data_IF_780312711722
#
_entry.id   IF_780312711722
#
_cell.length_a   1.000
_cell.length_b   1.000
_cell.length_c   1.000
_cell.angle_alpha   90.00
_cell.angle_beta   90.00
_cell.angle_gamma   90.00
#
_symmetry.space_group_name_H-M   'P 1'
#
loop_
_entity.id
_entity.type
_entity.pdbx_description
1 polymer ?
#
# COMPACT_ATOMS: atom_id res chain seq x y z
N UNK A 1 -24.28 -4.71 -51.46
CA UNK A 1 -24.51 -4.37 -50.11
C UNK A 1 -24.92 -5.55 -48.84
N UNK A 2 -24.66 -6.45 -49.01
CA UNK A 2 -24.63 -7.64 -47.95
C UNK A 2 -22.94 -7.00 -47.15
N UNK A 3 -21.75 -6.53 -47.71
CA UNK A 3 -20.75 -6.76 -47.05
C UNK A 3 -20.47 -5.02 -46.27
N UNK A 4 -21.30 -3.84 -46.92
CA UNK A 4 -21.41 -2.58 -46.19
C UNK A 4 -22.13 -2.43 -44.58
N UNK A 5 -23.05 -3.78 -44.71
CA UNK A 5 -24.26 -4.43 -43.51
C UNK A 5 -23.32 -4.75 -42.43
N UNK A 6 -22.34 -5.93 -42.87
CA UNK A 6 -21.43 -6.47 -41.82
C UNK A 6 -20.19 -5.87 -41.24
N UNK A 7 -19.82 -4.54 -42.10
CA UNK A 7 -18.46 -3.63 -41.56
C UNK A 7 -19.89 -2.84 -40.58
N UNK A 8 -20.96 -1.98 -41.18
CA UNK A 8 -21.70 -1.56 -39.83
C UNK A 8 -21.87 -2.01 -38.51
N UNK A 9 -22.44 -3.77 -38.75
CA UNK A 9 -22.55 -4.27 -37.57
C UNK A 9 -21.12 -4.40 -37.14
N UNK A 10 -19.81 -4.56 -37.52
CA UNK A 10 -18.93 -4.72 -36.79
C UNK A 10 -18.12 -3.41 -35.87
N UNK A 11 -18.91 -1.86 -36.42
CA UNK A 11 -18.54 -1.18 -36.03
C UNK A 11 -18.86 -1.22 -34.98
N UNK A 12 -20.42 -1.15 -34.60
CA UNK A 12 -21.47 -1.01 -33.83
C UNK A 12 -21.12 -1.56 -32.83
N UNK A 13 -20.92 -3.07 -32.79
CA UNK A 13 -20.05 -4.21 -32.00
C UNK A 13 -18.96 -3.78 -31.24
N UNK A 14 -18.07 -2.84 -32.16
CA UNK A 14 -16.60 -2.58 -31.57
C UNK A 14 -17.01 -1.07 -30.72
N UNK A 15 -18.03 -0.28 -30.85
CA UNK A 15 -18.38 0.95 -30.63
C UNK A 15 -19.08 0.43 -28.97
N UNK A 16 -20.02 -0.67 -29.03
CA UNK A 16 -20.47 -1.34 -27.98
C UNK A 16 -19.54 -1.81 -27.04
N UNK A 17 -18.17 -2.61 -27.53
CA UNK A 17 -17.19 -3.38 -26.67
C UNK A 17 -16.82 -1.74 -25.92
N UNK A 18 -16.36 -0.69 -27.13
CA UNK A 18 -15.64 0.21 -25.89
C UNK A 18 -16.16 0.84 -25.06
N UNK A 19 -17.46 1.27 -25.14
CA UNK A 19 -18.29 1.65 -24.20
C UNK A 19 -18.39 0.51 -23.08
N UNK A 20 -18.49 -0.21 -23.17
CA UNK A 20 -18.60 -1.69 -21.97
C UNK A 20 -17.10 -1.59 -21.38
N UNK A 21 -16.28 -1.70 -22.02
CA UNK A 21 -15.17 -0.86 -21.29
C UNK A 21 -14.95 0.36 -20.34
N UNK A 22 -15.75 1.19 -20.96
CA UNK A 22 -15.72 2.72 -20.18
C UNK A 22 -16.86 2.51 -18.84
N UNK A 23 -17.82 1.99 -18.90
CA UNK A 23 -18.35 1.65 -18.62
C UNK A 23 -18.40 0.84 -17.11
N UNK A 24 -17.42 -0.44 -17.45
CA UNK A 24 -17.14 -1.29 -16.25
C UNK A 24 -15.15 -1.22 -16.41
N UNK A 25 -15.53 -0.63 -14.79
CA UNK A 25 -13.95 -0.70 -14.12
C UNK A 25 -13.54 -2.28 -13.51
N UNK A 26 -14.33 -3.07 -14.10
CA UNK A 26 -13.95 -4.34 -13.83
C UNK A 26 -12.31 -4.89 -13.91
N UNK A 27 -11.85 -4.54 -15.64
CA UNK A 27 -11.07 -4.51 -16.35
C UNK A 27 -9.67 -4.33 -15.66
N UNK A 28 -9.82 -3.36 -15.07
CA UNK A 28 -8.89 -2.05 -14.36
C UNK A 28 -8.15 -3.09 -13.16
N UNK A 29 -8.57 -4.29 -12.64
CA UNK A 29 -8.57 -5.39 -11.65
C UNK A 29 -7.38 -6.01 -12.32
N UNK A 30 -7.30 -5.96 -13.40
CA UNK A 30 -5.63 -6.60 -14.13
C UNK A 30 -4.28 -5.72 -14.16
N UNK A 31 -4.76 -4.58 -14.10
CA UNK A 31 -3.66 -3.71 -14.18
C UNK A 31 -3.45 -3.01 -13.08
N UNK A 32 -4.02 -3.31 -11.54
CA UNK A 32 -4.44 -2.85 -10.11
C UNK A 32 -4.29 -4.57 -9.18
N UNK A 33 -3.77 -6.10 -9.63
CA UNK A 33 -4.13 -7.00 -8.67
C UNK A 33 -3.74 -6.42 -7.41
N UNK A 34 -4.51 -6.91 -6.32
CA UNK A 34 -4.58 -7.34 -4.55
C UNK A 34 -4.36 -8.42 -4.50
N UNK A 35 -2.79 -9.13 -4.11
CA UNK A 35 -3.00 -11.01 -3.96
C UNK A 35 -3.24 -10.39 -2.29
N UNK A 36 -3.04 -11.75 -1.77
CA UNK A 36 -3.25 -11.54 0.08
C UNK A 36 -4.28 -11.14 0.37
N UNK A 37 -5.47 -11.15 0.01
CA UNK A 37 -6.64 -10.50 0.58
C UNK A 37 -7.17 -10.63 1.94
N UNK A 38 -7.40 -12.03 2.24
CA UNK A 38 -7.48 -12.14 3.13
C UNK A 38 -7.07 -11.82 4.51
N UNK A 39 -5.12 -12.00 4.46
CA UNK A 39 -4.39 -11.87 5.15
C UNK A 39 -4.01 -10.42 5.86
N UNK A 40 -4.50 -9.74 4.65
CA UNK A 40 -3.97 -8.03 4.30
C UNK A 40 -5.73 -7.28 5.03
N UNK A 41 -6.54 -7.87 4.90
CA UNK A 41 -8.29 -7.56 5.35
C UNK A 41 -7.95 -7.81 6.55
N UNK A 42 -7.61 -9.42 7.00
CA UNK A 42 -7.74 -10.17 8.45
C UNK A 42 -6.58 -8.68 9.53
N UNK A 43 -5.93 -8.62 9.30
CA UNK A 43 -4.23 -8.17 10.01
C UNK A 43 -4.68 -6.59 10.06
N UNK A 44 -5.15 -6.00 8.85
CA UNK A 44 -5.64 -4.25 8.60
C UNK A 44 -6.66 -4.05 9.73
N UNK A 45 -8.20 -5.23 9.77
CA UNK A 45 -9.24 -4.73 10.65
C UNK A 45 -8.84 -5.06 12.15
N UNK A 46 -7.59 -5.86 12.52
CA UNK A 46 -7.53 -6.58 13.85
C UNK A 46 -6.71 -5.24 14.38
N UNK A 47 -6.16 -4.22 13.48
CA UNK A 47 -5.22 -3.02 13.68
C UNK A 47 -5.92 -2.04 13.50
N UNK A 48 -7.35 -1.69 13.23
CA UNK A 48 -8.11 -0.40 12.57
C UNK A 48 -7.44 0.51 11.39
N UNK A 49 -6.82 -0.37 10.89
CA UNK A 49 -6.37 -0.14 9.42
C UNK A 49 -7.62 -0.22 8.46
N UNK A 50 -7.31 0.66 7.05
CA UNK A 50 -8.22 0.44 6.20
C UNK A 50 -7.04 -0.72 5.25
N UNK A 51 -7.83 -1.43 4.55
CA UNK A 51 -7.36 -2.50 4.25
C UNK A 51 -6.20 -2.40 2.75
N UNK A 52 -7.31 -1.27 2.31
CA UNK A 52 -6.29 -0.70 0.63
C UNK A 52 -4.93 -0.29 0.82
N UNK A 53 -5.47 0.71 2.49
CA UNK A 53 -3.83 1.35 2.52
C UNK A 53 -2.55 0.28 2.66
N UNK A 54 -2.94 -1.16 3.01
CA UNK A 54 -1.83 -1.88 3.59
C UNK A 54 -1.40 -2.71 2.31
N UNK A 55 -2.46 -2.71 1.47
CA UNK A 55 -2.00 -3.23 -0.09
C UNK A 55 -1.30 -2.15 -0.64
N UNK A 56 -1.12 -0.77 -0.78
CA UNK A 56 -0.97 0.09 -1.45
C UNK A 56 0.41 0.14 -0.99
N UNK A 57 0.91 -0.01 0.67
CA UNK A 57 2.13 -0.07 0.76
C UNK A 57 2.54 -1.15 0.54
N UNK A 58 2.03 -2.60 0.36
CA UNK A 58 3.19 -3.70 -0.08
C UNK A 58 3.00 -3.75 -1.44
N UNK A 59 2.07 -2.92 -2.62
CA UNK A 59 2.73 -2.60 -3.84
C UNK A 59 3.45 -1.87 -4.03
N UNK A 60 3.88 -0.69 -3.01
CA UNK A 60 5.33 0.29 -3.01
C UNK A 60 6.47 -0.77 -2.87
N UNK A 61 6.30 -1.49 -1.77
CA UNK A 61 7.36 -2.13 -1.27
C UNK A 61 8.31 -3.20 -1.96
N UNK A 62 7.06 -3.87 -2.58
CA UNK A 62 7.83 -5.22 -2.97
C UNK A 62 6.93 -5.78 -4.29
N UNK A 63 5.81 -5.27 -4.88
CA UNK A 63 4.76 -5.78 -5.77
C UNK A 63 4.78 -6.58 -5.30
N UNK A 64 4.30 -7.07 -4.15
CA UNK A 64 3.49 -8.65 -3.35
C UNK A 64 4.36 -9.86 -3.75
N UNK A 65 5.81 -9.40 -4.06
CA UNK A 65 6.92 -10.66 -3.85
C UNK A 65 7.69 -10.59 -2.54
N UNK A 66 7.04 -12.17 -2.24
CA UNK A 66 7.09 -12.60 -0.60
C UNK A 66 8.78 -12.97 -0.88
N UNK A 67 9.16 -13.43 0.38
CA UNK A 67 10.57 -13.94 0.88
C UNK A 67 11.71 -12.98 0.42
N UNK A 68 11.54 -11.44 0.13
CA UNK A 68 12.28 -10.64 0.03
C UNK A 68 12.99 -9.95 0.89
N UNK A 69 14.56 -9.93 0.63
CA UNK A 69 15.31 -9.44 1.75
C UNK A 69 15.57 -7.71 0.55
N UNK A 70 16.19 -6.49 1.37
CA UNK A 70 16.36 -5.77 0.13
C UNK A 70 18.20 -5.58 0.25
N UNK A 71 18.46 -4.63 -0.30
CA UNK A 71 20.56 -4.62 0.42
C UNK A 71 20.79 -3.40 1.52
N UNK A 72 19.24 -3.21 2.15
CA UNK A 72 19.67 -2.26 3.45
C UNK A 72 18.98 -3.54 4.38
N UNK A 73 18.67 -4.54 4.40
CA UNK A 73 18.46 -5.43 4.92
C UNK A 73 17.06 -5.60 5.52
N UNK A 74 16.14 -4.85 4.87
CA UNK A 74 14.67 -5.13 4.73
C UNK A 74 13.98 -6.06 4.51
N UNK A 75 12.95 -6.84 5.61
CA UNK A 75 12.53 -7.73 5.64
C UNK A 75 10.82 -8.08 4.66
N UNK A 76 11.27 -9.41 3.35
CA UNK A 76 9.32 -9.57 3.63
C UNK A 76 8.68 -8.75 2.60
N UNK A 77 7.18 -9.26 2.21
CA UNK A 77 6.44 -8.49 1.80
C UNK A 77 6.13 -6.51 2.03
N UNK A 78 6.44 -6.47 3.09
CA UNK A 78 5.97 -5.22 3.64
C UNK A 78 7.68 -4.35 3.97
N UNK A 79 8.50 -4.97 3.88
CA UNK A 79 9.68 -4.31 3.73
C UNK A 79 10.44 -4.08 5.59
N UNK A 80 10.12 -4.46 6.30
CA UNK A 80 10.01 -4.43 7.77
C UNK A 80 12.08 -4.36 8.09
N UNK A 81 12.06 -3.59 8.68
CA UNK A 81 13.55 -3.30 8.99
C UNK A 81 13.48 -4.19 10.47
N UNK A 82 14.90 -4.85 10.48
CA UNK A 82 14.81 -5.90 11.68
C UNK A 82 15.09 -5.09 13.18
N UNK A 83 15.37 -4.33 13.55
CA UNK A 83 14.96 -3.09 14.38
C UNK A 83 13.18 -2.89 14.88
N UNK A 84 12.99 -3.00 14.13
CA UNK A 84 10.94 -2.63 13.75
C UNK A 84 10.24 -3.68 14.04
N UNK A 85 10.80 -5.13 13.72
CA UNK A 85 10.48 -6.47 13.65
C UNK A 85 10.55 -6.27 15.02
N UNK A 86 12.24 -6.77 15.79
CA UNK A 86 12.65 -7.16 16.85
C UNK A 86 11.26 -5.94 18.26
N UNK A 87 11.28 -4.89 17.53
CA UNK A 87 10.35 -3.81 18.29
C UNK A 87 9.01 -4.44 18.56
N UNK A 88 8.29 -4.45 17.17
CA UNK A 88 7.17 -5.07 17.20
C UNK A 88 7.05 -6.24 17.87
N UNK A 89 7.86 -7.23 17.92
CA UNK A 89 7.55 -8.68 18.58
C UNK A 89 7.60 -8.31 19.92
N UNK A 90 8.42 -7.25 20.47
CA UNK A 90 8.42 -6.96 22.27
C UNK A 90 7.29 -6.42 22.77
N UNK A 91 6.90 -5.08 21.76
CA UNK A 91 5.20 -4.54 22.14
C UNK A 91 4.24 -5.66 21.79
N UNK A 92 4.10 -6.39 21.04
CA UNK A 92 2.60 -7.05 20.56
C UNK A 92 2.78 -8.51 21.16
N UNK A 93 4.22 -9.03 22.09
CA UNK A 93 3.96 -9.88 22.70
C UNK A 93 3.97 -11.27 21.72
N UNK A 94 4.60 -11.78 20.50
CA UNK A 94 4.71 -12.73 20.10
C UNK A 94 6.08 -13.13 19.89
N UNK A 95 6.50 -14.07 21.23
CA UNK A 95 7.31 -14.25 21.49
C UNK A 95 8.44 -15.35 20.69
N UNK A 96 7.28 -16.00 20.18
CA UNK A 96 7.58 -17.39 19.24
C UNK A 96 8.04 -17.16 17.56
N UNK A 97 8.07 -15.49 17.55
CA UNK A 97 8.44 -14.65 16.03
C UNK A 97 9.58 -14.52 15.65
N UNK A 98 10.27 -15.13 14.93
CA UNK A 98 11.60 -15.25 14.38
C UNK A 98 11.76 -13.68 13.44
N UNK A 99 12.99 -13.56 13.02
CA UNK A 99 13.25 -12.80 11.90
C UNK A 99 12.95 -13.19 10.36
N UNK A 100 13.49 -14.27 10.70
CA UNK A 100 13.56 -15.33 9.43
C UNK A 100 11.67 -15.90 9.19
N UNK A 101 10.69 -15.63 10.38
CA UNK A 101 9.47 -15.94 10.10
C UNK A 101 8.79 -14.48 9.17
N UNK A 102 9.29 -13.52 9.46
CA UNK A 102 9.18 -11.98 9.11
C UNK A 102 9.42 -12.38 7.70
N UNK A 103 10.56 -12.76 7.52
CA UNK A 103 11.17 -12.37 5.90
C UNK A 103 10.40 -13.82 4.94
N UNK A 104 9.82 -14.38 5.86
CA UNK A 104 9.79 -15.92 4.47
C UNK A 104 8.81 -16.06 4.56
N UNK A 105 7.70 -16.08 5.65
CA UNK A 105 6.51 -16.01 6.29
C UNK A 105 5.52 -14.73 5.84
N UNK A 106 5.01 -14.50 4.79
CA UNK A 106 3.64 -13.82 4.24
C UNK A 106 3.11 -13.36 5.48
N UNK A 107 1.74 -14.05 5.88
CA UNK A 107 1.32 -13.71 6.88
C UNK A 107 2.18 -13.22 7.97
N UNK A 108 3.12 -14.03 8.49
CA UNK A 108 3.66 -12.92 9.52
C UNK A 108 4.55 -11.98 9.31
N UNK A 109 4.76 -11.84 8.29
CA UNK A 109 5.53 -10.22 7.93
C UNK A 109 3.81 -8.88 7.69
N UNK A 110 2.83 -9.68 7.04
CA UNK A 110 1.69 -8.81 7.41
C UNK A 110 1.47 -8.32 8.38
N UNK A 111 1.11 -9.53 9.51
CA UNK A 111 1.20 -9.15 10.92
C UNK A 111 1.27 -7.76 11.59
N UNK A 112 3.21 -8.14 11.33
CA UNK A 112 3.99 -7.51 12.19
C UNK A 112 3.80 -5.57 11.58
N UNK A 113 3.38 -5.57 9.69
CA UNK A 113 4.00 -4.63 9.13
C UNK A 113 2.49 -3.64 9.78
N UNK A 114 1.25 -4.58 9.97
CA UNK A 114 -0.04 -4.01 10.21
C UNK A 114 0.13 -3.32 11.63
N UNK A 115 0.69 -4.23 12.73
CA UNK A 115 0.97 -3.55 13.93
C UNK A 115 1.59 -2.15 13.97
N UNK A 116 2.90 -2.58 13.02
CA UNK A 116 3.79 -1.20 12.94
C UNK A 116 2.86 -0.08 12.61
N UNK A 117 2.10 -0.34 11.42
CA UNK A 117 1.32 1.32 10.88
C UNK A 117 0.12 1.64 12.17
N UNK A 118 -0.30 0.48 12.49
CA UNK A 118 -1.32 1.11 13.67
C UNK A 118 -0.50 2.11 14.98
N UNK A 119 0.71 1.67 15.31
CA UNK A 119 1.61 2.53 15.80
C UNK A 119 1.77 3.84 15.45
N UNK A 120 2.10 3.91 14.33
CA UNK A 120 2.68 5.23 13.99
C UNK A 120 1.41 5.88 13.26
N UNK A 121 0.02 5.68 13.09
CA UNK A 121 -1.35 6.16 13.23
C UNK A 121 -1.51 6.74 14.32
N UNK A 122 -1.34 6.33 15.11
CA UNK A 122 -1.50 6.59 16.79
C UNK A 122 -0.62 7.28 16.68
N UNK A 123 0.84 8.16 16.30
CA UNK A 123 1.76 9.04 16.62
C UNK A 123 1.66 9.35 15.86
N UNK A 124 0.54 9.68 14.95
CA UNK A 124 0.55 11.01 14.11
C UNK A 124 -0.89 11.37 14.34
N UNK A 125 -1.92 11.05 15.16
CA UNK A 125 -3.40 11.30 15.11
C UNK A 125 -4.32 10.88 14.26
N UNK A 126 -3.89 9.75 13.74
CA UNK A 126 -4.59 9.43 12.29
C UNK A 126 -4.36 10.18 11.11
N UNK A 127 -3.40 11.05 11.06
CA UNK A 127 -2.80 11.47 9.87
C UNK A 127 -2.19 10.81 8.74
N UNK A 128 -3.35 10.00 8.23
CA UNK A 128 -3.04 9.21 7.07
C UNK A 128 -1.35 9.13 6.23
N UNK A 129 -1.42 10.58 5.79
CA UNK A 129 0.00 11.04 4.78
C UNK A 129 0.97 11.08 5.92
N UNK A 130 1.15 11.18 6.86
CA UNK A 130 2.40 11.16 8.07
C UNK A 130 2.51 9.76 8.26
N UNK A 131 1.93 9.34 8.52
CA UNK A 131 1.35 7.33 8.57
C UNK A 131 2.85 6.90 7.44
N UNK A 132 2.24 7.45 6.67
CA UNK A 132 2.48 6.59 5.08
C UNK A 132 4.12 7.38 5.24
N UNK A 133 4.44 8.78 5.49
CA UNK A 133 6.26 8.78 5.45
C UNK A 133 6.21 8.55 6.98
N UNK A 134 6.20 8.32 7.66
CA UNK A 134 6.84 7.88 8.81
C UNK A 134 7.04 6.18 8.68
N UNK A 135 6.71 5.50 7.81
CA UNK A 135 6.42 4.19 7.55
C UNK A 135 7.95 4.32 6.62
N UNK A 136 7.84 5.14 5.70
CA UNK A 136 9.15 5.07 4.98
C UNK A 136 10.60 5.98 5.75
N UNK A 137 10.01 6.83 6.37
CA UNK A 137 11.56 7.42 6.45
C UNK A 137 11.77 7.57 8.30
N UNK A 138 10.74 6.94 8.96
CA UNK A 138 10.62 6.54 10.41
C UNK A 138 10.09 8.07 11.17
N UNK A 139 9.70 7.88 11.50
CA UNK A 139 8.58 8.50 12.89
C UNK A 139 9.24 9.76 13.18
N UNK A 140 10.52 9.80 13.71
CA UNK A 140 11.30 10.86 14.36
C UNK A 140 11.65 11.65 13.24
N UNK A 141 12.05 11.62 12.02
CA UNK A 141 12.00 12.56 10.85
C UNK A 141 10.51 13.50 11.06
N UNK A 142 9.84 12.56 10.72
CA UNK A 142 8.53 13.21 10.45
C UNK A 142 7.86 13.63 11.27
N UNK A 143 8.11 13.63 12.86
CA UNK A 143 7.61 14.36 13.95
C UNK A 143 8.65 15.54 13.71
N UNK A 144 9.95 15.88 13.28
CA UNK A 144 10.99 16.93 13.27
C UNK A 144 10.67 17.73 11.98
N UNK A 145 9.81 17.21 11.01
CA UNK A 145 9.88 18.11 9.67
C UNK A 145 7.84 18.86 10.21
N UNK A 146 7.39 17.81 10.80
CA UNK A 146 5.68 18.85 11.23
C UNK A 146 6.24 19.41 12.43
N UNK A 147 7.17 19.18 13.60
CA UNK A 147 7.52 20.24 14.42
C UNK A 147 7.74 21.55 13.97
N UNK A 148 9.13 21.54 12.80
CA UNK A 148 9.53 22.85 12.79
C UNK A 148 9.28 23.62 11.50
N UNK A 149 7.67 22.97 10.79
CA UNK A 149 6.92 23.66 9.95
C UNK A 149 7.17 23.10 8.74
N UNK A 150 8.58 22.47 8.55
CA UNK A 150 8.95 22.38 6.53
C UNK A 150 8.11 21.54 6.31
N UNK A 151 6.88 20.69 6.53
CA UNK A 151 6.12 20.12 6.03
C UNK A 151 4.90 19.73 6.71
N UNK A 152 3.30 20.12 6.67
CA UNK A 152 2.46 20.25 6.98
C UNK A 152 1.22 19.12 7.46
N UNK A 153 2.27 17.79 7.03
CA UNK A 153 1.21 16.24 6.74
C UNK A 153 0.56 16.09 5.64
N UNK A 154 0.68 16.68 5.19
CA UNK A 154 -1.03 16.60 3.83
C UNK A 154 -0.24 16.29 2.53
N UNK A 155 -0.82 15.74 1.67
CA UNK A 155 -0.77 15.10 0.59
C UNK A 155 -0.23 16.47 -0.61
N UNK A 156 -0.81 17.32 -0.82
CA UNK A 156 -1.00 18.87 -1.34
C UNK A 156 0.58 19.58 -1.40
N UNK A 157 1.28 19.41 -0.08
CA UNK A 157 1.88 20.09 0.29
C UNK A 157 3.36 18.80 0.37
N UNK A 158 3.45 17.46 0.05
CA UNK A 158 4.35 15.92 -0.59
C UNK A 158 5.69 16.82 -0.51
N UNK A 159 6.12 17.77 -1.63
CA UNK A 159 7.23 18.52 -2.20
C UNK A 159 7.86 18.83 -0.92
N UNK A 160 7.15 19.34 0.37
CA UNK A 160 7.97 19.34 1.25
C UNK A 160 8.27 19.06 1.95
N UNK A 161 8.21 17.60 1.43
CA UNK A 161 9.12 16.43 2.30
C UNK A 161 10.57 16.72 1.96
N UNK A 162 11.59 16.89 2.64
CA UNK A 162 12.90 17.25 2.61
C UNK A 162 13.41 16.06 1.97
N UNK A 163 13.30 14.49 2.32
CA UNK A 163 13.73 13.59 1.83
C UNK A 163 13.08 12.99 0.59
N UNK A 164 13.22 13.27 -0.81
CA UNK A 164 13.32 12.75 -2.05
C UNK A 164 12.99 11.70 -2.57
N UNK A 165 13.46 10.33 -1.57
CA UNK A 165 13.10 8.86 -1.61
C UNK A 165 11.16 8.99 -0.99
N UNK A 166 11.55 9.77 0.25
CA UNK A 166 10.22 9.61 1.18
C UNK A 166 8.97 10.40 0.06
N UNK A 167 9.25 11.58 -0.61
CA UNK A 167 7.98 12.30 -1.12
C UNK A 167 8.03 11.23 -2.40
N UNK A 168 8.61 10.75 -2.99
CA UNK A 168 8.04 9.65 -3.90
C UNK A 168 7.27 8.52 -3.35
N UNK A 169 7.77 7.63 -2.23
CA UNK A 169 7.18 6.65 -1.86
C UNK A 169 6.01 7.26 -1.67
N UNK A 170 5.43 8.59 -0.44
CA UNK A 170 3.92 9.19 -0.45
C UNK A 170 3.30 9.01 -1.41
N UNK A 171 3.67 9.80 -2.64
CA UNK A 171 3.00 9.96 -4.13
C UNK A 171 2.31 8.75 -4.44
N UNK A 172 3.44 7.66 -4.42
CA UNK A 172 3.36 6.25 -5.36
C UNK A 172 1.74 5.38 -3.93
N UNK A 173 2.02 5.47 -2.91
CA UNK A 173 1.16 5.11 -1.82
C UNK A 173 -0.01 5.61 -2.30
N UNK A 174 0.06 6.82 -1.83
CA UNK A 174 -1.45 7.02 -1.82
C UNK A 174 -1.82 7.22 -3.66
N UNK A 175 -1.36 7.29 -4.58
CA UNK A 175 -2.00 6.89 -6.20
C UNK A 175 -2.44 5.37 -6.13
N UNK A 176 -1.52 4.41 -5.48
CA UNK A 176 -2.57 2.71 -5.93
C UNK A 176 -3.29 3.09 -4.69
N UNK A 177 -3.36 4.10 -3.02
CA UNK A 177 -4.98 3.89 -2.48
C UNK A 177 -5.44 4.58 -3.65
N UNK A 178 -5.59 5.41 -4.26
CA UNK A 178 -6.75 5.92 -4.58
C UNK A 178 -7.37 4.96 -6.19
N UNK A 179 -6.60 4.30 -6.56
CA UNK A 179 -6.40 3.42 -7.59
C UNK A 179 -7.24 1.97 -7.22
N UNK A 180 -7.11 1.92 -6.28
CA UNK A 180 -7.71 0.70 -4.83
C UNK A 180 -9.38 0.85 -4.81
N UNK A 181 -9.44 2.14 -4.22
CA UNK A 181 -10.62 2.57 -3.99
C UNK A 181 -11.51 2.67 -4.94
N UNK A 182 -11.27 3.11 -6.06
CA UNK A 182 -11.89 2.88 -7.29
C UNK A 182 -12.19 2.08 -7.94
N UNK A 183 -11.24 0.74 -7.71
CA UNK A 183 -11.81 -0.27 -8.71
C UNK A 183 -12.23 -0.98 -8.02
N UNK A 184 -12.28 -1.31 -6.67
CA UNK A 184 -12.69 -2.66 -5.63
C UNK A 184 -13.45 -1.72 -4.78
N UNK A 185 -14.96 -2.27 -4.67
CA UNK A 185 -15.66 -1.80 -3.23
C UNK A 185 -15.56 -2.31 -2.78
N UNK A 186 -14.83 -3.09 -2.20
CA UNK A 186 -14.05 -4.02 -0.54
C UNK A 186 -13.46 -4.95 -0.91
N UNK A 187 -12.59 -5.36 -0.53
CA UNK A 187 -12.21 -7.04 0.04
C UNK A 187 -11.49 -7.82 0.80
#
# INVERSE_FOLDING_TARGET
MRWLRKKRVLLLLFIGFIILIFFNSAWLSLFYPIYYKEEIRRHAKNNGLDPFIVAAIIKVETNYKSGVESRKGALGIMQIMPDTAEWVISKAKLPNTTLEDIRNETETNIQIGTWYLRSLSQQFDGNTIAMIAAYNAGPTNVKNWLKSGRWDGRLETVQNIPFGETRHYVQRVSHYYKQYLKIYDDF
#
